data_IF_433731585335
#
_entry.id   IF_433731585335
#
_cell.length_a   1.000
_cell.length_b   1.000
_cell.length_c   1.000
_cell.angle_alpha   90.00
_cell.angle_beta   90.00
_cell.angle_gamma   90.00
#
_symmetry.space_group_name_H-M   'P 1'
#
loop_
_entity.id
_entity.type
_entity.pdbx_description
1 polymer ?
#
# COMPACT_ATOMS: atom_id res chain seq x y z
N UNK A 1 6.12 -3.86 -7.09
CA UNK A 1 7.72 -3.96 -7.39
C UNK A 1 8.02 -4.09 -8.67
N UNK A 2 8.75 -3.18 -9.27
CA UNK A 2 8.96 -3.27 -10.42
C UNK A 2 9.36 -3.91 -11.34
N UNK A 3 9.57 -4.67 -12.39
CA UNK A 3 10.32 -5.88 -13.13
C UNK A 3 11.09 -5.02 -14.26
N UNK A 4 10.56 -3.79 -14.39
CA UNK A 4 10.98 -2.71 -15.57
C UNK A 4 11.36 -1.57 -14.84
N UNK A 5 12.26 -0.45 -15.29
CA UNK A 5 12.72 1.07 -14.99
C UNK A 5 11.49 2.00 -15.15
N UNK A 6 11.08 2.79 -14.16
CA UNK A 6 9.64 3.33 -13.99
C UNK A 6 9.16 4.10 -15.70
N UNK A 7 10.08 4.27 -16.36
CA UNK A 7 10.11 4.77 -17.81
C UNK A 7 9.48 4.08 -19.13
N UNK A 8 9.82 3.20 -18.86
CA UNK A 8 9.40 1.65 -19.66
C UNK A 8 8.07 0.94 -18.66
N UNK A 9 7.46 1.55 -17.56
CA UNK A 9 6.40 1.02 -17.00
C UNK A 9 5.71 2.10 -17.60
N UNK A 10 5.99 3.24 -17.39
CA UNK A 10 4.52 4.27 -17.81
C UNK A 10 4.26 4.03 -19.38
N UNK A 11 5.28 3.67 -19.82
CA UNK A 11 4.46 3.53 -21.44
C UNK A 11 3.56 2.29 -21.33
N UNK A 12 3.38 1.20 -20.48
CA UNK A 12 2.25 0.25 -20.55
C UNK A 12 1.51 0.89 -19.73
N UNK A 13 1.47 1.74 -18.57
CA UNK A 13 0.28 2.48 -18.32
C UNK A 13 0.00 3.20 -19.21
N UNK A 14 0.37 3.90 -20.60
CA UNK A 14 -0.37 4.98 -20.89
C UNK A 14 -1.35 4.12 -22.22
N UNK A 15 -0.68 2.99 -22.65
CA UNK A 15 -1.36 2.15 -23.13
C UNK A 15 -2.31 1.07 -22.87
N UNK A 16 -2.16 0.95 -21.57
CA UNK A 16 -3.69 0.40 -20.93
C UNK A 16 -4.67 1.46 -20.60
N UNK A 17 -4.54 2.76 -20.13
CA UNK A 17 -5.25 3.91 -20.62
C UNK A 17 -6.00 4.13 -21.91
N UNK A 18 -5.29 3.97 -22.79
CA UNK A 18 -6.12 3.77 -23.99
C UNK A 18 -6.88 2.75 -24.22
N UNK A 19 -6.42 1.75 -23.83
CA UNK A 19 -7.16 0.73 -24.11
C UNK A 19 -8.46 0.12 -22.77
N UNK A 20 -8.46 1.05 -21.76
CA UNK A 20 -8.89 0.80 -20.30
C UNK A 20 -9.39 2.40 -20.17
N UNK A 21 -10.33 3.20 -20.96
CA UNK A 21 -10.67 4.61 -20.45
C UNK A 21 -11.11 4.76 -19.00
N UNK A 22 -10.60 6.04 -18.42
CA UNK A 22 -10.73 5.67 -16.78
C UNK A 22 -10.17 4.89 -16.26
N UNK A 23 -9.34 4.22 -16.71
CA UNK A 23 -8.35 3.34 -15.65
C UNK A 23 -7.22 4.06 -15.23
N UNK A 24 -6.53 4.01 -13.94
CA UNK A 24 -5.27 4.87 -13.39
C UNK A 24 -4.46 3.79 -12.39
N UNK A 25 -3.34 3.85 -12.43
CA UNK A 25 -2.48 3.14 -11.50
C UNK A 25 -2.98 3.09 -10.01
N UNK A 26 -3.00 1.77 -9.30
CA UNK A 26 -3.52 2.02 -7.75
C UNK A 26 -2.70 3.33 -6.72
N UNK A 27 -1.70 3.58 -7.17
CA UNK A 27 -1.04 4.50 -6.62
C UNK A 27 -1.85 5.96 -6.37
N UNK A 28 -2.06 6.54 -7.99
CA UNK A 28 -2.68 7.45 -8.53
C UNK A 28 -4.06 7.76 -7.88
N UNK A 29 -4.72 6.28 -8.04
CA UNK A 29 -5.96 6.72 -7.22
C UNK A 29 -5.77 6.58 -5.95
N UNK A 30 -5.22 5.87 -5.52
CA UNK A 30 -4.74 6.24 -3.67
C UNK A 30 -4.47 7.70 -3.53
N UNK A 31 -3.72 8.53 -3.79
CA UNK A 31 -3.09 9.20 -3.94
C UNK A 31 -4.75 10.51 -4.59
N UNK A 32 -5.32 10.41 -5.24
CA UNK A 32 -6.45 11.40 -5.83
C UNK A 32 -7.35 10.85 -4.20
N UNK A 33 -7.34 10.19 -3.99
CA UNK A 33 -8.40 9.45 -2.22
C UNK A 33 -7.57 10.48 -1.48
N UNK A 34 -6.40 10.48 -1.11
CA UNK A 34 -6.18 11.25 -0.07
C UNK A 34 -6.09 13.24 0.10
N UNK A 35 -5.70 13.07 -1.46
CA UNK A 35 -6.38 14.62 -1.96
C UNK A 35 -7.64 15.10 -1.63
N UNK A 36 -8.35 14.19 -2.31
CA UNK A 36 -9.91 14.61 -1.47
C UNK A 36 -10.17 14.56 -0.45
N UNK A 37 -9.48 13.81 1.02
CA UNK A 37 -9.69 14.03 2.10
C UNK A 37 -9.18 15.18 2.72
N UNK A 38 -8.06 15.73 2.40
CA UNK A 38 -7.04 16.59 3.13
C UNK A 38 -7.17 18.01 2.87
N UNK A 39 -7.46 18.78 3.84
CA UNK A 39 -7.28 20.07 3.97
C UNK A 39 -5.89 21.06 4.59
N UNK A 40 -6.30 22.10 4.74
CA UNK A 40 -5.24 22.75 5.63
C UNK A 40 -5.60 22.94 7.12
N UNK A 41 -6.41 22.39 7.65
CA UNK A 41 -6.59 21.90 8.92
C UNK A 41 -5.97 20.33 8.91
N UNK A 42 -6.13 19.69 8.39
CA UNK A 42 -5.60 18.47 8.60
C UNK A 42 -4.92 17.82 9.02
N UNK A 43 -4.77 16.99 9.94
CA UNK A 43 -3.35 15.78 10.40
C UNK A 43 -3.44 14.50 9.71
N UNK A 44 -2.44 14.51 9.32
CA UNK A 44 -2.55 13.33 8.34
C UNK A 44 -0.65 12.35 8.89
N UNK A 45 -1.47 11.05 9.18
CA UNK A 45 -0.31 10.40 9.55
C UNK A 45 -0.19 8.88 8.31
N UNK A 46 1.43 9.42 8.32
CA UNK A 46 1.82 8.06 6.83
C UNK A 46 2.41 6.86 8.04
N UNK A 47 1.62 5.98 7.65
CA UNK A 47 1.71 4.56 8.54
C UNK A 47 2.85 3.80 7.47
N UNK A 48 4.03 3.03 8.09
CA UNK A 48 5.04 2.75 7.03
C UNK A 48 5.42 3.75 6.00
N UNK A 49 5.82 5.04 6.60
CA UNK A 49 6.68 6.12 5.68
C UNK A 49 8.01 5.73 5.12
N UNK A 50 8.30 4.87 5.27
CA UNK A 50 9.40 4.57 5.20
C UNK A 50 11.04 5.91 4.26
N UNK A 51 11.26 5.51 3.95
CA UNK A 51 12.49 6.81 3.13
C UNK A 51 11.26 8.24 2.15
N UNK A 52 9.86 8.01 2.66
CA UNK A 52 9.17 8.73 2.06
C UNK A 52 8.13 8.26 1.36
N UNK A 53 6.78 8.29 1.34
CA UNK A 53 5.10 7.94 1.51
C UNK A 53 4.53 8.65 0.72
N UNK A 54 3.55 8.72 1.09
CA UNK A 54 1.90 9.29 0.28
C UNK A 54 1.87 10.68 0.90
N UNK A 55 2.34 10.95 2.26
CA UNK A 55 2.10 12.36 3.25
C UNK A 55 3.57 13.05 2.59
N UNK A 56 4.33 12.44 2.12
CA UNK A 56 5.16 13.30 1.34
C UNK A 56 4.37 14.12 0.23
N UNK A 57 3.06 13.81 -0.48
CA UNK A 57 2.88 14.38 -1.82
C UNK A 57 2.18 15.65 -0.85
N UNK A 58 2.10 15.84 0.26
CA UNK A 58 0.54 16.46 1.03
C UNK A 58 1.10 17.41 2.12
N UNK A 59 1.85 16.98 1.94
CA UNK A 59 2.83 17.33 3.82
C UNK A 59 3.01 18.95 3.83
N UNK A 60 3.38 19.76 2.60
CA UNK A 60 3.08 20.99 3.15
C UNK A 60 1.64 21.58 2.54
N UNK A 61 0.52 20.79 2.31
CA UNK A 61 -0.33 21.77 2.11
C UNK A 61 -1.35 21.42 3.48
N UNK A 62 -0.83 20.86 4.90
CA UNK A 62 -1.84 20.27 5.73
C UNK A 62 -0.66 20.76 6.77
N UNK A 63 -1.66 20.88 7.74
CA UNK A 63 -1.62 21.50 9.20
C UNK A 63 -0.32 20.90 10.12
N UNK A 64 -0.42 19.55 10.27
CA UNK A 64 0.38 18.43 10.22
C UNK A 64 0.24 16.90 9.51
N UNK A 65 1.65 16.74 8.63
CA UNK A 65 1.86 15.31 8.35
C UNK A 65 3.21 14.85 9.55
N UNK A 66 2.65 13.72 9.50
CA UNK A 66 3.85 12.92 10.51
C UNK A 66 3.93 11.20 10.16
N UNK A 67 5.49 10.90 9.98
CA UNK A 67 5.68 9.80 9.60
C UNK A 67 6.35 8.59 10.87
N UNK A 68 5.69 7.31 10.05
CA UNK A 68 6.00 6.26 11.26
C UNK A 68 6.07 4.90 10.52
N UNK A 69 7.87 5.09 11.02
CA UNK A 69 8.37 3.87 10.15
C UNK A 69 9.11 2.60 11.85
N UNK A 70 9.34 1.51 11.78
CA UNK A 70 10.16 0.78 12.68
C UNK A 70 11.72 0.98 11.73
N UNK A 71 11.97 0.95 10.62
CA UNK A 71 13.26 1.00 10.29
C UNK A 71 13.89 2.36 10.73
N UNK A 72 15.07 2.49 11.37
CA UNK A 72 15.43 3.90 11.52
C UNK A 72 16.53 4.18 10.40
N UNK A 73 16.86 3.35 9.46
CA UNK A 73 17.77 3.86 8.42
C UNK A 73 16.68 4.42 7.46
N UNK A 74 15.97 3.70 7.00
CA UNK A 74 14.62 4.85 6.00
C UNK A 74 14.12 6.24 6.67
N UNK A 75 14.17 5.89 8.08
CA UNK A 75 13.70 7.03 8.58
C UNK A 75 15.02 8.76 8.28
N UNK A 76 16.01 8.15 8.48
CA UNK A 76 17.39 8.69 8.56
C UNK A 76 17.84 9.35 7.21
N UNK A 77 17.00 8.33 6.20
CA UNK A 77 16.85 8.54 4.61
C UNK A 77 15.56 9.45 4.07
N UNK A 78 14.94 10.07 4.83
CA UNK A 78 13.56 10.45 4.92
C UNK A 78 13.18 11.76 3.71
N UNK A 79 12.81 11.56 2.59
CA UNK A 79 13.09 12.79 1.58
C UNK A 79 12.14 13.78 1.86
N UNK A 80 11.36 13.79 2.69
CA UNK A 80 10.48 15.36 2.99
C UNK A 80 11.46 15.84 4.32
N UNK A 81 12.21 16.81 3.51
CA UNK A 81 13.06 17.52 4.34
C UNK A 81 11.84 18.17 5.70
N UNK A 82 12.26 18.28 6.82
CA UNK A 82 11.05 18.97 7.93
C UNK A 82 9.73 18.50 8.09
N UNK A 83 9.62 16.88 7.45
CA UNK A 83 8.64 16.29 8.09
C UNK A 83 8.94 15.39 9.54
N UNK A 84 7.95 15.86 10.32
CA UNK A 84 9.06 14.76 11.48
C UNK A 84 8.02 13.06 10.87
N UNK A 85 8.98 13.16 11.34
CA UNK A 85 9.16 11.11 11.36
C UNK A 85 9.62 10.65 12.93
N UNK A 86 8.85 9.70 13.30
CA UNK A 86 8.83 8.70 14.77
C UNK A 86 9.27 7.29 13.72
N UNK A 87 10.07 6.71 14.94
CA UNK A 87 10.15 5.24 15.09
C UNK A 87 9.22 4.70 15.82
N UNK A 88 8.38 3.36 15.14
CA UNK A 88 7.64 3.17 15.69
C UNK A 88 6.81 1.77 15.18
N UNK A 89 5.86 0.79 15.93
CA UNK A 89 5.29 -0.07 15.33
C UNK A 89 3.87 0.37 14.80
N UNK A 90 3.19 -0.26 13.74
CA UNK A 90 1.83 0.29 13.89
C UNK A 90 1.10 -0.80 14.96
N UNK A 91 1.62 -1.72 15.22
CA UNK A 91 0.84 -2.61 16.79
C UNK A 91 0.62 -1.57 17.34
N UNK A 92 1.45 -0.45 18.11
CA UNK A 92 1.36 0.48 19.34
C UNK A 92 1.55 1.81 18.61
N UNK A 93 0.90 2.80 18.28
CA UNK A 93 1.40 4.02 17.79
C UNK A 93 1.51 4.93 18.79
N UNK A 94 2.46 5.44 18.98
CA UNK A 94 3.42 6.70 19.97
C UNK A 94 2.14 7.93 20.45
N UNK A 95 1.47 7.84 19.65
CA UNK A 95 0.61 9.44 19.08
C UNK A 95 -0.56 9.00 20.36
N UNK A 96 -1.34 10.78 20.47
CA UNK A 96 -2.65 10.45 21.51
C UNK A 96 -4.09 9.99 20.79
N UNK A 97 -4.71 9.57 21.36
CA UNK A 97 -6.49 9.12 20.87
C UNK A 97 -6.99 10.45 19.90
N UNK A 98 -7.53 10.32 18.72
CA UNK A 98 -8.20 11.44 18.27
C UNK A 98 -6.73 12.71 17.64
N UNK A 99 -6.20 12.24 17.35
CA UNK A 99 -4.76 13.06 16.75
C UNK A 99 -5.03 13.26 15.35
N UNK A 100 -5.59 12.29 14.67
CA UNK A 100 -5.28 12.46 13.13
C UNK A 100 -6.85 12.17 12.24
N UNK A 101 -6.90 13.03 11.29
CA UNK A 101 -7.73 12.99 10.57
C UNK A 101 -8.20 11.83 9.53
N UNK A 102 -6.75 12.03 9.10
CA UNK A 102 -6.40 11.16 7.92
C UNK A 102 -5.05 9.77 8.25
N UNK A 103 -5.23 8.69 8.37
CA UNK A 103 -4.26 7.63 8.32
C UNK A 103 -4.25 7.03 6.58
N UNK A 104 -2.79 7.25 5.91
CA UNK A 104 -2.60 6.54 4.86
C UNK A 104 -1.50 5.35 5.17
N UNK A 105 -1.71 4.36 4.33
CA UNK A 105 -0.53 2.87 4.72
C UNK A 105 -0.64 2.33 3.15
N UNK A 106 0.97 2.33 2.77
CA UNK A 106 1.08 1.86 1.38
C UNK A 106 2.44 0.93 1.41
N UNK A 107 1.95 -0.70 1.15
CA UNK A 107 2.93 -1.64 1.38
C UNK A 107 3.40 -1.85 2.63
N UNK A 108 2.57 -1.76 3.76
CA UNK A 108 2.91 -2.20 4.97
C UNK A 108 1.90 -3.40 5.69
N UNK A 109 0.48 -3.61 5.08
CA UNK A 109 -0.28 -4.64 5.83
C UNK A 109 0.58 -6.02 5.54
N UNK A 110 1.07 -6.03 4.73
CA UNK A 110 1.60 -7.76 4.68
C UNK A 110 2.59 -7.72 5.46
N UNK A 111 3.07 -6.96 6.10
CA UNK A 111 4.01 -7.51 6.86
C UNK A 111 3.62 -6.78 8.58
N UNK A 112 2.58 -6.91 8.97
CA UNK A 112 2.07 -6.74 9.96
C UNK A 112 2.01 -8.10 10.66
N UNK A 113 2.83 -8.14 11.99
CA UNK A 113 2.59 -9.62 13.02
C UNK A 113 1.21 -9.76 13.67
N UNK A 114 0.57 -8.57 14.06
CA UNK A 114 -0.74 -8.39 14.74
C UNK A 114 -1.71 -7.69 13.86
N UNK A 115 -2.07 -7.59 12.27
CA UNK A 115 -2.90 -7.13 11.98
C UNK A 115 -4.63 -5.99 12.75
N UNK A 116 -4.69 -6.91 13.84
CA UNK A 116 -5.84 -6.24 14.41
C UNK A 116 -5.27 -5.43 15.56
N UNK A 117 -4.42 -5.60 16.22
CA UNK A 117 -3.56 -4.46 16.85
C UNK A 117 -3.51 -3.54 15.96
N UNK A 118 -2.93 -3.37 15.22
CA UNK A 118 -2.59 -2.44 14.24
C UNK A 118 -3.82 -1.66 13.47
N UNK A 119 -5.16 -2.46 13.41
CA UNK A 119 -6.29 -1.67 12.80
C UNK A 119 -7.19 -0.91 14.19
N UNK A 120 -6.88 -1.55 15.43
CA UNK A 120 -7.19 -1.15 16.43
C UNK A 120 -6.84 0.44 16.99
N UNK A 121 -5.42 0.48 16.93
CA UNK A 121 -4.27 1.43 17.10
C UNK A 121 -4.58 2.13 16.12
N UNK A 122 -4.97 2.39 14.75
CA UNK A 122 -5.52 3.26 13.78
C UNK A 122 -6.51 3.82 14.14
N UNK A 123 -7.56 2.77 14.17
CA UNK A 123 -9.11 3.90 15.18
C UNK A 123 -8.79 4.16 16.22
N UNK A 124 -7.78 4.00 17.04
CA UNK A 124 -8.21 4.89 18.43
C UNK A 124 -6.96 6.42 18.16
N UNK A 125 -6.45 6.53 17.03
CA UNK A 125 -5.68 8.06 16.62
C UNK A 125 -6.44 8.85 16.03
N UNK A 126 -7.52 7.67 15.15
CA UNK A 126 -8.52 8.96 13.96
C UNK A 126 -8.95 9.29 15.40
N UNK A 127 -9.52 10.31 14.68
CA UNK A 127 -10.68 11.15 14.90
C UNK A 127 -12.08 10.64 14.54
N UNK A 128 -13.06 10.65 15.33
CA UNK A 128 -14.37 10.48 14.53
C UNK A 128 -14.91 11.14 13.11
N UNK A 129 -15.14 10.31 12.36
CA UNK A 129 -14.83 10.86 10.76
C UNK A 129 -13.98 10.60 10.48
N UNK A 130 -12.45 10.39 10.93
CA UNK A 130 -11.23 10.46 10.25
C UNK A 130 -11.17 8.94 9.28
N UNK A 131 -10.62 8.58 8.49
CA UNK A 131 -10.08 7.97 7.15
C UNK A 131 -9.07 7.07 7.84
N UNK A 132 -8.60 5.96 7.05
CA UNK A 132 -7.49 4.99 7.19
C UNK A 132 -7.79 4.17 5.61
N UNK A 133 -6.90 4.99 4.50
CA UNK A 133 -6.75 4.90 3.00
C UNK A 133 -5.34 3.92 3.04
N UNK A 134 -5.68 2.97 2.79
CA UNK A 134 -4.37 1.64 2.04
C UNK A 134 -4.40 1.59 1.11
N UNK A 135 -2.90 0.81 0.80
CA UNK A 135 -3.13 0.44 -0.56
C UNK A 135 -2.05 -0.97 -0.39
N UNK A 136 -2.36 -2.31 -0.48
CA UNK A 136 -1.89 -4.06 -0.11
C UNK A 136 -1.81 -4.47 -1.59
N UNK A 137 -1.03 -5.42 -1.79
CA UNK A 137 -1.21 -6.64 -2.22
C UNK A 137 -2.27 -7.44 -2.29
N UNK A 138 -2.81 -7.69 -3.15
CA UNK A 138 -3.97 -8.84 -3.30
C UNK A 138 -3.35 -10.28 -3.23
N UNK A 139 -3.44 -10.84 -1.79
CA UNK A 139 -3.00 -12.00 -1.97
C UNK A 139 -4.09 -13.34 -3.06
N UNK A 140 -4.93 -12.90 -3.31
CA UNK A 140 -6.02 -13.84 -4.19
C UNK A 140 -5.23 -13.44 -5.61
N UNK A 141 -4.76 -12.57 -6.21
CA UNK A 141 -3.78 -12.67 -7.31
C UNK A 141 -3.13 -13.94 -7.61
N UNK A 142 -3.00 -14.71 -8.85
CA UNK A 142 -2.11 -15.52 -9.04
C UNK A 142 -0.47 -15.27 -8.89
N UNK A 143 -0.02 -13.85 -9.18
CA UNK A 143 1.49 -13.88 -9.41
C UNK A 143 1.42 -13.84 -7.81
N UNK A 144 0.75 -13.44 -6.72
CA UNK A 144 1.32 -12.82 -5.34
C UNK A 144 1.02 -13.93 -4.63
N UNK A 145 0.46 -15.26 -4.73
CA UNK A 145 0.38 -16.41 -4.67
C UNK A 145 1.80 -17.01 -4.89
N UNK A 146 2.09 -17.24 -6.20
CA UNK A 146 3.11 -17.62 -6.10
C UNK A 146 3.96 -16.85 -5.68
N UNK A 147 4.23 -15.88 -5.82
CA UNK A 147 5.09 -15.07 -4.75
C UNK A 147 5.47 -15.47 -3.22
N UNK A 148 4.52 -15.85 -2.94
CA UNK A 148 4.43 -16.24 -1.50
C UNK A 148 5.10 -17.79 -0.94
N UNK A 149 4.36 -18.50 -2.16
CA UNK A 149 4.94 -20.55 -2.41
C UNK A 149 6.23 -19.86 -2.55
N UNK A 150 7.14 -19.14 -3.63
CA UNK A 150 8.07 -19.12 -3.97
C UNK A 150 9.37 -18.85 -2.62
N UNK A 151 8.68 -17.91 -1.94
CA UNK A 151 8.76 -17.47 -0.69
C UNK A 151 9.53 -18.67 0.76
N UNK A 152 8.22 -19.78 0.70
CA UNK A 152 8.19 -20.76 1.44
C UNK A 152 9.01 -21.89 0.98
N UNK A 153 9.83 -21.75 -0.22
CA UNK A 153 11.31 -22.32 -0.79
C UNK A 153 12.68 -22.42 -0.47
N UNK A 154 12.90 -22.79 0.57
CA UNK A 154 14.16 -22.54 0.71
C UNK A 154 15.34 -22.54 0.02
N UNK A 155 16.05 -21.46 -0.84
CA UNK A 155 17.49 -21.26 -1.45
C UNK A 155 16.76 -20.62 -3.03
N UNK A 156 15.30 -20.64 -3.16
CA UNK A 156 14.46 -20.42 -4.39
C UNK A 156 15.17 -18.34 -4.41
N UNK A 157 14.52 -18.02 -2.99
CA UNK A 157 15.13 -16.89 -2.94
C UNK A 157 16.42 -16.14 -3.02
N UNK A 158 17.38 -16.82 -2.83
CA UNK A 158 18.45 -16.10 -3.15
C UNK A 158 18.82 -16.38 -4.53
N UNK A 159 18.19 -16.93 -5.17
CA UNK A 159 18.99 -17.69 -6.95
C UNK A 159 17.48 -15.89 -7.54
N UNK A 160 16.91 -15.77 -7.15
CA UNK A 160 15.57 -14.96 -8.04
C UNK A 160 15.57 -13.73 -7.36
N UNK A 161 15.91 -13.36 -6.18
CA UNK A 161 15.62 -12.01 -5.77
C UNK A 161 16.43 -11.14 -6.29
N UNK A 162 17.78 -11.10 -6.20
CA UNK A 162 18.70 -10.07 -7.22
C UNK A 162 18.37 -9.82 -8.59
N UNK A 163 18.09 -11.30 -9.15
CA UNK A 163 17.49 -10.68 -10.38
C UNK A 163 16.87 -10.14 -10.87
N UNK A 164 15.35 -10.83 -10.10
CA UNK A 164 14.19 -9.80 -10.22
C UNK A 164 14.18 -8.49 -9.58
N UNK A 165 14.88 -8.08 -8.28
CA UNK A 165 13.94 -7.54 -7.71
C UNK A 165 15.24 -6.46 -7.76
N UNK A 166 15.97 -5.98 -7.91
CA UNK A 166 17.19 -5.28 -7.69
C UNK A 166 17.39 -4.29 -6.15
N UNK A 167 16.67 -5.01 -5.25
CA UNK A 167 17.05 -4.88 -3.63
C UNK A 167 17.98 -5.54 -3.46
N UNK A 168 18.45 -4.87 -2.47
CA UNK A 168 19.31 -5.55 -1.32
C UNK A 168 18.29 -6.48 -0.35
N UNK A 169 18.68 -7.47 -0.20
CA UNK A 169 17.88 -8.53 0.82
C UNK A 169 17.88 -7.51 1.99
N UNK A 170 18.78 -6.71 3.07
CA UNK A 170 19.13 -5.80 3.79
C UNK A 170 17.77 -5.22 4.13
N UNK A 171 17.14 -4.75 3.06
CA UNK A 171 16.23 -3.74 2.66
C UNK A 171 14.73 -4.89 2.99
N UNK A 172 14.65 -5.87 3.45
CA UNK A 172 13.16 -6.50 3.31
C UNK A 172 13.09 -7.04 4.56
N UNK A 173 11.33 -6.39 4.63
CA UNK A 173 11.01 -6.72 5.96
C UNK A 173 9.63 -8.24 5.36
N UNK A 174 10.16 -9.16 6.50
CA UNK A 174 9.46 -10.38 6.66
C UNK A 174 8.01 -10.06 5.81
N UNK A 175 7.69 -10.71 4.70
CA UNK A 175 6.14 -10.53 4.68
C UNK A 175 4.93 -12.03 4.96
N UNK A 176 4.39 -10.93 5.66
CA UNK A 176 3.27 -12.42 6.51
C UNK A 176 1.74 -12.35 5.55
N UNK A 177 1.68 -11.77 5.05
CA UNK A 177 0.01 -11.94 4.37
C UNK A 177 -1.18 -12.29 4.96
N UNK A 178 -1.46 -11.52 6.35
CA UNK A 178 -2.36 -11.70 7.08
C UNK A 178 -3.77 -10.80 6.69
N UNK A 179 -2.99 -9.62 6.05
CA UNK A 179 -4.32 -8.72 5.69
C UNK A 179 -4.40 -8.25 4.57
N UNK A 180 -4.66 -9.24 3.49
CA UNK A 180 -4.23 -8.97 2.12
C UNK A 180 -4.86 -9.59 1.60
N UNK A 181 -6.30 -10.37 1.90
CA UNK A 181 -7.70 -10.71 1.11
C UNK A 181 -8.90 -9.60 1.49
N UNK A 182 -9.63 -8.65 0.60
CA UNK A 182 -10.61 -8.82 1.10
C UNK A 182 -11.52 -8.87 2.28
N UNK A 183 -11.42 -9.97 2.72
CA UNK A 183 -12.69 -10.99 3.40
C UNK A 183 -11.48 -10.71 4.69
N UNK A 184 -10.42 -10.80 4.31
CA UNK A 184 -9.71 -10.46 6.13
C UNK A 184 -9.50 -8.73 6.63
N UNK A 185 -9.50 -7.94 5.38
CA UNK A 185 -9.43 -6.47 5.88
C UNK A 185 -11.11 -6.34 6.14
N UNK A 186 -12.17 -6.61 5.60
CA UNK A 186 -13.54 -6.51 6.06
C UNK A 186 -13.53 -7.09 7.53
N UNK A 187 -13.18 -8.15 7.90
CA UNK A 187 -13.10 -8.82 8.99
C UNK A 187 -12.63 -8.03 10.53
N UNK A 188 -10.91 -7.60 10.11
CA UNK A 188 -10.47 -6.37 10.63
C UNK A 188 -10.80 -4.98 10.79
N UNK A 189 -11.46 -4.38 9.85
CA UNK A 189 -12.45 -3.21 9.98
C UNK A 189 -13.22 -3.87 11.25
N UNK A 190 -14.56 -4.83 10.73
CA UNK A 190 -15.49 -5.22 12.01
C UNK A 190 -14.60 -5.30 13.36
N UNK A 191 -13.57 -5.98 13.41
CA UNK A 191 -13.48 -6.45 14.69
C UNK A 191 -12.26 -5.00 15.41
N UNK A 192 -11.72 -3.91 14.88
CA UNK A 192 -11.15 -2.78 15.37
C UNK A 192 -12.40 -1.52 15.21
N UNK A 193 -13.59 -1.77 15.19
CA UNK A 193 -14.47 -0.61 15.36
C UNK A 193 -14.47 0.09 14.02
N UNK A 194 -14.07 -0.09 12.98
CA UNK A 194 -13.83 0.73 11.62
C UNK A 194 -14.82 0.18 10.82
N UNK A 195 -15.27 1.07 10.06
CA UNK A 195 -16.66 1.09 8.94
C UNK A 195 -15.93 1.10 7.54
N UNK A 196 -16.28 0.26 7.06
CA UNK A 196 -15.59 0.04 5.30
C UNK A 196 -16.11 1.10 4.62
N UNK A 197 -15.78 2.25 4.01
CA UNK A 197 -16.65 3.12 3.37
C UNK A 197 -16.23 2.57 1.37
N UNK A 198 -14.55 2.39 1.61
CA UNK A 198 -14.57 1.96 -0.26
C UNK A 198 -13.88 0.67 0.13
N UNK A 199 -14.02 -0.51 -0.52
CA UNK A 199 -13.01 -1.66 -0.63
C UNK A 199 -12.87 -2.17 -2.02
N UNK A 200 -11.99 -2.04 -2.73
CA UNK A 200 -11.78 -1.98 -4.19
C UNK A 200 -10.34 -3.64 -4.28
N UNK A 201 -10.83 -4.10 -5.17
CA UNK A 201 -9.86 -4.28 -6.16
C UNK A 201 -9.46 -3.81 -7.39
N UNK A 202 -8.12 -3.74 -7.37
CA UNK A 202 -7.84 -2.93 -8.31
C UNK A 202 -6.98 -3.24 -9.51
N UNK A 203 -7.01 -3.70 -10.43
CA UNK A 203 -6.55 -4.62 -11.89
C UNK A 203 -5.23 -3.56 -12.33
N UNK A 204 -4.12 -4.34 -12.20
CA UNK A 204 -2.61 -3.69 -12.99
C UNK A 204 -1.88 -4.80 -14.02
N UNK A 205 -2.48 -4.79 -15.13
CA UNK A 205 -1.77 -5.64 -16.26
C UNK A 205 -0.28 -4.90 -16.41
N UNK A 206 -0.09 -3.72 -16.35
CA UNK A 206 1.42 -3.31 -16.45
C UNK A 206 2.41 -4.23 -15.26
N UNK A 207 2.07 -4.74 -14.47
CA UNK A 207 2.86 -5.22 -13.10
C UNK A 207 3.60 -5.99 -13.58
N UNK A 208 3.55 -6.96 -14.75
CA UNK A 208 4.28 -7.99 -15.52
C UNK A 208 4.61 -7.63 -17.11
N UNK A 209 4.53 -6.62 -16.94
CA UNK A 209 4.47 -5.97 -18.59
C UNK A 209 6.50 -5.71 -18.89
N UNK A 210 7.08 -6.70 -19.22
CA UNK A 210 8.39 -6.85 -18.94
C UNK A 210 8.84 -6.86 -20.47
N UNK A 211 7.98 -6.69 -21.50
CA UNK A 211 7.65 -7.11 -23.18
C UNK A 211 6.82 -6.65 -23.76
N UNK A 212 6.01 -6.42 -24.72
CA UNK A 212 4.84 -6.24 -25.12
C UNK A 212 4.00 -7.20 -25.50
N UNK A 213 4.50 -8.75 -25.61
CA UNK A 213 4.10 -10.11 -25.27
C UNK A 213 3.45 -10.02 -24.23
N UNK A 214 4.24 -9.79 -22.96
CA UNK A 214 3.57 -10.30 -21.74
C UNK A 214 2.59 -9.43 -21.62
N UNK A 215 2.92 -7.68 -21.96
CA UNK A 215 1.60 -6.67 -21.62
C UNK A 215 0.32 -7.46 -22.17
N UNK A 216 0.38 -7.78 -23.65
CA UNK A 216 -0.70 -8.19 -24.60
C UNK A 216 -1.36 -9.48 -23.37
N UNK A 217 -0.31 -10.30 -23.15
CA UNK A 217 -0.95 -11.78 -22.55
C UNK A 217 -1.62 -11.67 -21.29
N UNK A 218 -1.26 -10.25 -20.31
CA UNK A 218 -1.04 -9.85 -19.10
C UNK A 218 -2.66 -8.67 -19.30
N UNK A 219 -3.00 -7.87 -20.63
CA UNK A 219 -4.37 -7.30 -20.51
C UNK A 219 -5.20 -8.35 -21.01
N UNK A 220 -5.09 -9.72 -21.66
CA UNK A 220 -5.75 -10.76 -22.44
C UNK A 220 -6.23 -11.68 -20.87
N UNK A 221 -5.48 -12.13 -19.97
CA UNK A 221 -5.66 -12.56 -18.71
C UNK A 221 -6.55 -11.60 -17.86
N UNK A 222 -6.79 -10.39 -17.88
CA UNK A 222 -7.47 -9.53 -17.62
C UNK A 222 -8.95 -9.95 -17.71
N UNK A 223 -9.05 -10.39 -18.90
CA UNK A 223 -10.64 -10.18 -19.43
C UNK A 223 -11.09 -11.37 -19.00
N UNK A 224 -10.14 -12.74 -18.96
CA UNK A 224 -10.42 -14.43 -18.31
C UNK A 224 -10.49 -13.95 -16.73
N UNK A 225 -9.89 -13.44 -16.05
CA UNK A 225 -9.53 -13.71 -14.39
C UNK A 225 -11.01 -12.64 -14.10
N UNK A 226 -11.60 -13.79 -12.64
CA UNK A 226 -11.87 -12.93 -11.94
C UNK A 226 -12.27 -11.61 -11.42
N UNK A 227 -13.21 -10.45 -11.16
CA UNK A 227 -13.06 -9.29 -10.93
C UNK A 227 -12.10 -9.15 -9.45
N UNK A 228 -12.07 -10.45 -8.39
CA UNK A 228 -11.52 -10.48 -6.73
C UNK A 228 -9.74 -10.65 -7.47
N UNK A 229 -9.53 -11.06 -8.38
CA UNK A 229 -8.05 -11.50 -8.54
C UNK A 229 -7.31 -9.79 -8.85
N UNK A 230 -7.31 -9.05 -9.14
CA UNK A 230 -6.48 -7.98 -9.77
C UNK A 230 -5.08 -7.83 -8.76
N UNK A 231 -4.40 -7.20 -8.74
CA UNK A 231 -3.15 -6.98 -7.93
C UNK A 231 -2.74 -6.40 -6.70
N UNK A 232 -4.18 -5.33 -6.72
CA UNK A 232 -3.88 -4.70 -5.28
C UNK A 232 -5.35 -4.40 -4.66
N UNK A 233 -4.99 -4.14 -3.36
CA UNK A 233 -6.43 -3.56 -2.87
C UNK A 233 -6.65 -2.51 -2.35
N UNK A 234 -7.52 -1.80 -2.55
CA UNK A 234 -6.85 -0.42 -2.37
C UNK A 234 -8.12 -0.14 -1.46
N UNK A 235 -8.24 0.18 -0.12
CA UNK A 235 -9.12 0.36 0.76
C UNK A 235 -9.04 1.92 1.98
N UNK A 236 -10.45 1.97 1.68
CA UNK A 236 -10.87 3.13 2.83
C UNK A 236 -11.66 2.84 3.30
N UNK A 237 -11.40 3.11 5.33
CA UNK A 237 -12.27 2.60 6.33
C UNK A 237 -12.27 4.16 7.12
N UNK A 238 -13.83 4.23 7.68
CA UNK A 238 -13.63 5.12 8.40
C UNK A 238 -14.11 4.74 9.96
N UNK A 239 -13.67 6.08 11.20
CA UNK A 239 -13.83 5.69 12.00
C UNK A 239 -15.46 6.68 12.52
N UNK A 240 -15.95 5.50 12.86
CA UNK A 240 -17.98 6.12 13.49
C UNK A 240 -17.54 7.00 14.83
#
# INVERSE_FOLDING_TARGET
>A
MALLPLDAQNEYRDRYRALQPGWSPSGDQLEAIVRGYVTRDSRVLDLGCGRGGVAEVVWRDVRLAAGLDPDPRSLAEHRAEGMPVVRGFAERLPFATDSFDLVVSVWVLEHLADPLGAFIEVQRVLRPGGHFVFLTPNLRNPLMLMNRIGRAVPGLQRRLVPKVYGRDEADTFPVRYRANTERDLRALAAGSGLRVHDLRVVPDPTYLAMNGLMFNASVLSERVMPRGWGVHILGDLVRQ
#
